data_IF_967422839066
#
_entry.id   IF_967422839066
#
_cell.length_a   1.000
_cell.length_b   1.000
_cell.length_c   1.000
_cell.angle_alpha   90.00
_cell.angle_beta   90.00
_cell.angle_gamma   90.00
#
_symmetry.space_group_name_H-M   'P 1'
#
loop_
_entity.id
_entity.type
_entity.pdbx_description
1 polymer ?
#
# COMPACT_ATOMS: atom_id res chain seq x y z
N UNK A 1 -43.00 -19.68 -47.76
CA UNK A 1 -44.52 -18.31 -48.23
C UNK A 1 -44.06 -17.29 -47.19
N UNK A 2 -44.57 -15.88 -47.54
CA UNK A 2 -44.79 -14.83 -46.54
C UNK A 2 -43.45 -14.19 -45.64
N UNK A 3 -42.88 -13.16 -45.72
CA UNK A 3 -43.15 -12.15 -46.52
C UNK A 3 -43.21 -11.21 -45.94
N UNK A 4 -42.34 -10.08 -44.97
CA UNK A 4 -42.67 -8.88 -44.05
C UNK A 4 -41.51 -7.52 -44.31
N UNK A 5 -42.31 -6.57 -45.37
CA UNK A 5 -41.00 -5.64 -45.19
C UNK A 5 -41.47 -4.24 -44.41
N UNK A 6 -40.85 -3.97 -43.46
CA UNK A 6 -41.09 -3.01 -42.26
C UNK A 6 -40.71 -1.54 -43.15
N UNK A 7 -41.42 -0.76 -42.71
CA UNK A 7 -41.04 0.53 -43.14
C UNK A 7 -40.27 1.73 -42.36
N UNK A 8 -39.05 1.88 -42.96
CA UNK A 8 -38.51 2.75 -41.59
C UNK A 8 -38.71 4.09 -41.96
N UNK A 9 -39.39 4.90 -40.47
CA UNK A 9 -40.24 6.13 -40.56
C UNK A 9 -38.59 7.35 -39.73
N UNK A 10 -37.91 7.90 -40.67
CA UNK A 10 -37.13 9.03 -40.34
C UNK A 10 -37.55 10.70 -39.61
N UNK A 11 -37.90 10.38 -38.83
CA UNK A 11 -38.32 11.82 -38.36
C UNK A 11 -36.71 12.58 -37.41
N UNK A 12 -36.75 13.43 -38.30
CA UNK A 12 -35.14 14.21 -38.10
C UNK A 12 -36.12 15.45 -37.04
N UNK A 13 -35.33 15.37 -35.84
CA UNK A 13 -35.67 16.32 -34.86
C UNK A 13 -34.44 16.89 -34.81
N UNK A 14 -34.89 18.56 -35.35
CA UNK A 14 -33.43 19.50 -35.24
C UNK A 14 -33.18 19.67 -34.05
N UNK A 15 -32.52 18.96 -32.89
CA UNK A 15 -31.94 19.36 -31.68
C UNK A 15 -30.92 21.04 -31.79
N UNK A 16 -31.26 21.67 -31.51
CA UNK A 16 -30.23 23.12 -31.00
C UNK A 16 -29.45 23.46 -30.57
N UNK A 17 -28.13 23.19 -30.73
CA UNK A 17 -27.06 23.29 -29.73
C UNK A 17 -27.00 23.93 -28.94
N UNK A 18 -26.89 23.56 -27.73
CA UNK A 18 -26.83 24.56 -26.23
C UNK A 18 -25.69 24.79 -26.06
N UNK A 19 -25.15 26.15 -26.52
CA UNK A 19 -24.30 26.24 -25.76
C UNK A 19 -23.82 26.22 -24.32
N UNK A 20 -23.43 25.11 -24.05
CA UNK A 20 -22.70 24.56 -22.82
C UNK A 20 -21.30 25.64 -22.10
N UNK A 21 -22.01 26.75 -21.84
CA UNK A 21 -20.83 27.48 -20.74
C UNK A 21 -19.82 26.61 -20.04
N UNK A 22 -18.65 26.10 -20.97
CA UNK A 22 -17.67 25.68 -20.08
C UNK A 22 -16.88 26.20 -18.93
N UNK A 23 -17.60 25.69 -17.61
CA UNK A 23 -17.30 25.87 -16.47
C UNK A 23 -15.70 26.02 -16.65
N UNK A 24 -14.86 27.22 -16.13
CA UNK A 24 -13.31 27.20 -16.08
C UNK A 24 -13.17 26.19 -15.66
N UNK A 25 -12.05 25.38 -16.17
CA UNK A 25 -11.67 24.15 -14.80
C UNK A 25 -11.02 24.46 -13.18
N UNK A 26 -12.12 24.24 -12.51
CA UNK A 26 -11.57 24.13 -11.26
C UNK A 26 -10.24 24.26 -11.00
N UNK A 27 -9.28 24.65 -10.64
CA UNK A 27 -8.09 23.78 -10.20
C UNK A 27 -8.50 22.46 -9.17
N UNK A 28 -8.47 21.28 -9.72
CA UNK A 28 -8.77 20.40 -8.40
C UNK A 28 -7.07 20.27 -7.57
N UNK A 29 -7.69 20.23 -6.42
CA UNK A 29 -7.04 20.81 -5.25
C UNK A 29 -6.09 19.83 -5.75
N UNK A 30 -3.98 20.80 -5.13
CA UNK A 30 -3.05 20.37 -5.73
C UNK A 30 -2.72 19.37 -5.31
N UNK A 31 -2.36 18.09 -6.67
CA UNK A 31 -2.00 16.59 -6.68
C UNK A 31 -1.34 16.11 -5.35
N UNK A 32 -0.84 15.40 -4.85
CA UNK A 32 -0.01 15.31 -3.45
C UNK A 32 1.00 14.91 -4.35
N UNK A 33 2.51 15.49 -4.47
CA UNK A 33 3.64 15.13 -4.57
C UNK A 33 4.14 13.59 -3.77
N UNK A 34 3.48 13.64 -2.34
CA UNK A 34 4.05 12.54 -1.01
C UNK A 34 3.23 12.44 -0.55
N UNK A 35 2.52 10.58 -0.84
CA UNK A 35 1.74 10.15 0.51
C UNK A 35 2.24 9.50 1.46
N UNK A 36 1.25 9.36 2.80
CA UNK A 36 1.78 8.70 3.92
C UNK A 36 0.60 8.08 4.55
N UNK A 37 0.88 7.14 5.06
CA UNK A 37 -0.18 6.27 6.09
C UNK A 37 -0.71 7.48 7.09
N UNK A 38 -1.98 7.21 7.39
CA UNK A 38 -2.25 8.54 8.27
C UNK A 38 -2.81 7.07 9.74
N UNK A 39 -2.93 6.45 9.57
CA UNK A 39 -3.47 5.03 10.84
C UNK A 39 -3.50 3.85 10.06
N UNK A 40 -5.06 3.25 10.42
CA UNK A 40 -5.46 1.83 9.78
C UNK A 40 -5.62 2.23 8.15
N UNK A 41 -4.47 1.24 7.61
CA UNK A 41 -4.88 0.84 6.56
C UNK A 41 -5.67 -0.33 5.87
N UNK A 42 -6.22 -0.29 4.60
CA UNK A 42 -7.29 -1.14 4.64
C UNK A 42 -7.19 -1.27 3.28
N UNK A 43 -7.01 -2.32 2.54
CA UNK A 43 -7.34 -2.61 0.77
C UNK A 43 -8.20 -4.12 0.50
N UNK A 44 -8.48 -3.91 -0.41
CA UNK A 44 -9.43 -5.28 -0.79
C UNK A 44 -8.96 -5.42 -1.80
N UNK A 45 -8.61 -6.97 -1.67
CA UNK A 45 -7.98 -7.75 -3.03
C UNK A 45 -9.19 -8.77 -3.83
N UNK A 46 -8.85 -8.58 -5.33
CA UNK A 46 -9.61 -9.28 -6.28
C UNK A 46 -10.29 -10.77 -6.21
N UNK A 47 -9.25 -11.04 -4.95
CA UNK A 47 -10.02 -12.71 -4.53
C UNK A 47 -10.83 -12.82 -3.27
N UNK A 48 -11.22 -11.96 -3.12
CA UNK A 48 -11.90 -10.98 -1.57
C UNK A 48 -11.69 -11.08 -0.68
N UNK A 49 -10.07 -11.67 0.05
CA UNK A 49 -9.79 -10.91 1.30
C UNK A 49 -9.66 -9.36 1.29
N UNK A 50 -9.61 -9.01 2.47
CA UNK A 50 -9.59 -7.43 2.95
C UNK A 50 -8.18 -7.66 3.86
N UNK A 51 -7.59 -6.57 3.21
CA UNK A 51 -6.22 -7.05 4.21
C UNK A 51 -5.88 -5.90 4.72
N UNK A 52 -5.24 -5.71 6.10
CA UNK A 52 -5.02 -4.35 7.26
C UNK A 52 -4.02 -4.21 8.21
N UNK A 53 -3.72 -3.48 8.27
CA UNK A 53 -2.17 -3.00 8.85
C UNK A 53 -2.62 -1.55 9.35
N UNK A 54 -1.94 -1.35 10.36
CA UNK A 54 -1.91 0.31 11.03
C UNK A 54 -0.42 0.62 10.72
N UNK A 55 -0.65 1.66 10.15
CA UNK A 55 0.92 2.95 10.14
C UNK A 55 0.85 4.14 9.76
N UNK A 56 1.82 4.89 10.15
CA UNK A 56 1.91 6.16 9.96
C UNK A 56 3.05 6.84 9.49
N UNK A 57 3.17 7.76 8.45
CA UNK A 57 4.33 8.11 7.90
C UNK A 57 4.87 7.30 6.43
N UNK A 58 5.27 7.59 5.75
CA UNK A 58 5.46 6.99 4.72
C UNK A 58 6.31 5.28 4.56
N UNK A 59 6.47 4.97 6.01
CA UNK A 59 6.78 3.50 6.31
C UNK A 59 6.00 2.48 6.68
N UNK A 60 5.46 1.60 6.12
CA UNK A 60 4.54 0.12 6.59
C UNK A 60 5.42 -0.45 7.45
N UNK A 61 5.15 -0.82 8.51
CA UNK A 61 5.70 -1.67 10.01
C UNK A 61 4.68 -2.28 10.50
N UNK A 62 4.70 -3.06 11.15
CA UNK A 62 3.73 -4.05 12.35
C UNK A 62 3.11 -5.61 12.52
N UNK A 63 1.68 -5.81 12.42
CA UNK A 63 1.50 -6.69 12.55
C UNK A 63 0.40 -6.26 11.06
N UNK A 64 -0.15 -7.31 10.57
CA UNK A 64 -1.22 -7.41 9.43
C UNK A 64 -2.00 -8.77 9.36
N UNK A 65 -3.02 -7.96 8.88
CA UNK A 65 -4.15 -9.23 9.68
C UNK A 65 -5.12 -9.37 7.71
N UNK A 66 -5.54 -10.90 7.55
CA UNK A 66 -6.69 -11.09 6.40
C UNK A 66 -7.42 -11.07 6.65
N UNK A 67 -8.68 -10.89 6.15
CA UNK A 67 -10.09 -10.97 6.69
C UNK A 67 -10.39 -11.87 5.46
N UNK A 68 -11.40 -12.81 5.56
CA UNK A 68 -12.49 -13.52 4.46
C UNK A 68 -13.15 -12.82 4.34
N UNK A 69 -14.45 -13.31 3.53
CA UNK A 69 -15.35 -12.52 2.93
C UNK A 69 -16.65 -12.79 4.11
N UNK A 70 -16.36 -13.31 5.08
CA UNK A 70 -16.95 -13.34 6.12
C UNK A 70 -16.78 -12.56 7.03
N UNK A 71 -15.66 -11.47 6.95
CA UNK A 71 -15.34 -10.32 8.37
C UNK A 71 -13.90 -11.09 9.13
N UNK A 72 -13.87 -12.40 9.45
CA UNK A 72 -12.97 -13.27 10.00
C UNK A 72 -11.59 -13.05 9.87
N UNK A 73 -10.39 -13.26 10.77
CA UNK A 73 -9.49 -13.46 10.34
C UNK A 73 -8.70 -14.70 10.18
N UNK A 74 -8.71 -14.70 8.25
CA UNK A 74 -7.74 -15.67 7.81
C UNK A 74 -6.69 -15.99 8.04
N UNK A 75 -5.82 -15.08 8.25
CA UNK A 75 -4.02 -15.01 8.45
C UNK A 75 -3.94 -14.12 8.98
N UNK A 76 -3.12 -14.03 9.73
CA UNK A 76 -2.41 -13.04 10.34
C UNK A 76 -0.19 -13.13 10.22
N UNK A 77 0.07 -11.61 9.39
CA UNK A 77 1.56 -11.50 9.43
C UNK A 77 2.54 -10.37 9.79
N UNK A 78 3.41 -10.16 9.40
CA UNK A 78 3.99 -9.14 9.36
C UNK A 78 4.45 -8.20 8.47
N UNK A 79 3.95 -6.87 8.17
CA UNK A 79 4.24 -5.43 6.87
C UNK A 79 5.49 -5.17 6.80
N UNK A 80 5.90 -5.03 5.80
CA UNK A 80 7.36 -4.09 5.70
C UNK A 80 7.35 -3.51 4.36
N UNK A 81 7.65 -2.42 4.47
CA UNK A 81 8.28 -1.70 3.00
C UNK A 81 7.67 0.08 3.18
N UNK A 82 6.81 0.93 2.20
CA UNK A 82 6.09 1.71 2.55
C UNK A 82 5.54 2.89 0.96
N UNK A 83 5.77 3.88 1.02
CA UNK A 83 5.55 4.84 0.04
C UNK A 83 6.52 5.34 -0.27
N UNK A 84 7.20 5.54 -1.59
CA UNK A 84 7.67 6.38 -2.08
C UNK A 84 7.24 7.24 -2.95
N UNK A 85 6.65 8.55 -2.70
CA UNK A 85 5.91 9.76 -3.44
C UNK A 85 4.27 9.16 -3.71
N UNK A 86 4.35 8.43 -5.18
CA UNK A 86 3.15 8.20 -5.67
C UNK A 86 2.79 6.73 -5.55
N UNK A 87 3.79 5.68 -5.35
CA UNK A 87 4.62 4.60 -5.21
C UNK A 87 4.29 4.00 -3.81
N UNK A 88 3.43 2.71 -4.18
CA UNK A 88 3.89 1.94 -2.65
C UNK A 88 3.91 0.70 -2.93
N UNK A 89 4.81 0.26 -2.05
CA UNK A 89 5.94 -1.11 -2.59
C UNK A 89 5.93 -1.44 -0.51
N UNK A 90 5.21 -2.47 -0.31
CA UNK A 90 5.01 -3.31 0.60
C UNK A 90 5.25 -4.79 0.57
N UNK A 91 5.64 -5.93 1.26
CA UNK A 91 5.57 -7.00 1.94
C UNK A 91 5.15 -7.15 2.85
N UNK A 92 4.41 -8.59 2.92
CA UNK A 92 3.57 -9.01 4.69
C UNK A 92 4.08 -10.60 4.59
N UNK A 93 4.63 -11.06 5.18
CA UNK A 93 5.26 -12.18 5.44
C UNK A 93 3.91 -12.77 6.34
N UNK A 94 2.62 -13.85 6.33
CA UNK A 94 1.83 -14.25 6.74
C UNK A 94 2.23 -15.39 7.52
N UNK A 95 1.78 -15.05 8.59
CA UNK A 95 2.34 -16.34 9.44
C UNK A 95 2.31 -17.72 9.31
N UNK A 96 1.29 -18.46 8.54
CA UNK A 96 1.42 -19.89 8.12
C UNK A 96 1.12 -19.57 6.48
N UNK A 97 1.56 -19.02 6.19
CA UNK A 97 0.98 -18.04 4.58
C UNK A 97 2.43 -18.18 3.79
N UNK A 98 2.17 -17.64 2.52
CA UNK A 98 3.67 -16.67 1.42
C UNK A 98 3.54 -15.53 1.88
N UNK A 99 4.91 -15.12 1.19
CA UNK A 99 5.08 -13.86 1.38
C UNK A 99 4.60 -13.07 0.44
N UNK A 100 3.57 -12.57 0.79
CA UNK A 100 2.74 -11.41 -0.47
C UNK A 100 3.60 -9.82 -0.57
N UNK A 101 4.16 -9.67 -2.08
CA UNK A 101 4.56 -8.00 -2.54
C UNK A 101 3.44 -8.04 -2.75
N UNK A 102 3.42 -6.87 -2.63
CA UNK A 102 2.23 -5.53 -3.07
C UNK A 102 2.86 -4.17 -3.66
N UNK A 103 2.55 -4.06 -4.77
CA UNK A 103 3.17 -3.37 -5.84
C UNK A 103 1.80 -2.37 -6.22
N UNK A 104 1.81 -1.20 -6.03
CA UNK A 104 0.59 0.32 -6.75
C UNK A 104 1.33 1.72 -6.97
N UNK A 105 0.23 2.29 -7.35
CA UNK A 105 0.10 3.44 -7.64
C UNK A 105 -1.12 4.00 -6.57
N UNK A 106 -0.52 5.13 -6.16
CA UNK A 106 -1.74 6.18 -5.52
C UNK A 106 -1.87 7.21 -6.31
N UNK A 107 -3.25 7.20 -6.40
CA UNK A 107 -4.02 8.29 -7.38
C UNK A 107 -4.21 9.68 -6.49
N UNK A 108 -4.68 10.74 -7.38
CA UNK A 108 -4.71 11.94 -6.86
C UNK A 108 -5.60 12.06 -5.62
N UNK A 109 -6.66 11.51 -5.84
CA UNK A 109 -7.87 11.10 -4.51
C UNK A 109 -7.00 10.23 -3.49
N UNK A 110 -5.99 9.80 -3.51
CA UNK A 110 -5.42 9.42 -2.30
C UNK A 110 -5.98 7.56 -2.26
N UNK A 111 -6.16 6.83 -2.88
CA UNK A 111 -6.40 5.72 -3.17
C UNK A 111 -5.53 5.06 -3.71
N UNK A 112 -5.04 4.05 -3.62
CA UNK A 112 -3.79 3.22 -3.62
C UNK A 112 -4.54 2.02 -4.77
N UNK A 113 -4.02 1.51 -5.48
CA UNK A 113 -4.17 0.74 -6.82
C UNK A 113 -3.27 -0.68 -7.07
N UNK A 114 -3.55 -1.15 -6.98
CA UNK A 114 -1.72 -2.41 -7.57
C UNK A 114 -2.21 -3.80 -7.59
N UNK A 115 -1.36 -4.53 -7.63
CA UNK A 115 -0.95 -6.47 -7.72
C UNK A 115 -0.39 -6.56 -6.51
N UNK A 116 -0.50 -8.30 -6.47
CA UNK A 116 0.05 -8.91 -5.40
C UNK A 116 0.48 -9.78 -5.85
N UNK A 117 1.75 -10.40 -5.48
CA UNK A 117 2.51 -11.62 -6.41
C UNK A 117 2.60 -12.29 -4.30
N UNK A 118 2.28 -13.96 -4.94
CA UNK A 118 3.50 -14.77 -3.78
C UNK A 118 4.66 -14.54 -4.40
N UNK A 119 6.08 -14.06 -3.15
CA UNK A 119 7.35 -14.25 -3.57
C UNK A 119 8.02 -15.93 -3.48
N UNK A 120 7.13 -16.54 -2.93
CA UNK A 120 7.19 -18.31 -3.17
C UNK A 120 7.47 -18.73 -4.46
N UNK A 121 5.90 -18.30 -4.69
CA UNK A 121 5.48 -19.43 -5.92
C UNK A 121 5.26 -17.87 -6.64
N UNK A 122 5.47 -17.62 -8.32
CA UNK A 122 5.23 -17.12 -8.82
C UNK A 122 4.29 -17.70 -9.37
N UNK A 123 2.82 -17.60 -8.48
CA UNK A 123 1.50 -17.61 -8.84
C UNK A 123 0.56 -16.29 -9.46
N UNK A 124 -0.63 -16.71 -9.01
CA UNK A 124 -1.72 -15.57 -10.47
C UNK A 124 -1.30 -14.16 -9.34
N UNK A 125 -0.97 -13.31 -10.34
CA UNK A 125 -0.97 -12.21 -9.91
C UNK A 125 -2.47 -11.63 -9.79
N UNK A 126 -2.74 -11.06 -8.06
CA UNK A 126 -4.04 -10.58 -8.06
C UNK A 126 -3.95 -9.28 -8.23
N UNK A 127 -4.92 -8.70 -8.39
CA UNK A 127 -5.48 -6.93 -8.17
C UNK A 127 -5.89 -6.85 -7.07
N UNK A 128 -5.53 -5.21 -6.20
CA UNK A 128 -6.47 -4.33 -5.31
C UNK A 128 -6.46 -3.41 -5.22
N UNK A 129 -7.23 -3.03 -4.57
CA UNK A 129 -7.59 -1.40 -3.89
C UNK A 129 -7.59 -0.99 -2.86
N UNK A 130 -7.02 -0.11 -2.48
CA UNK A 130 -6.93 0.36 -1.54
C UNK A 130 -8.99 0.78 -0.69
N UNK A 131 -9.14 0.57 0.44
CA UNK A 131 -10.52 1.17 1.03
C UNK A 131 -10.52 2.39 1.15
N UNK A 132 -9.30 2.68 1.84
CA UNK A 132 -9.26 3.94 2.59
C UNK A 132 -8.33 4.99 2.30
N UNK A 133 -8.17 6.47 2.10
CA UNK A 133 -7.39 7.01 1.72
C UNK A 133 -5.91 7.26 2.09
N UNK A 134 -5.14 7.41 1.68
CA UNK A 134 -3.67 7.85 2.08
C UNK A 134 -3.70 9.51 2.34
N UNK A 135 -3.09 9.82 2.98
CA UNK A 135 -2.93 11.12 3.91
C UNK A 135 -1.47 11.84 2.66
N UNK A 136 -1.76 13.27 2.45
CA UNK A 136 -0.65 14.00 2.27
C UNK A 136 0.21 14.04 3.10
N UNK A 137 1.37 13.65 2.45
CA UNK A 137 2.72 14.31 3.92
C UNK A 137 3.38 15.67 3.58
N UNK A 138 3.10 16.26 4.64
CA UNK A 138 3.24 17.61 4.98
C UNK A 138 4.71 17.65 4.19
N UNK A 139 5.67 18.44 3.15
CA UNK A 139 6.82 18.64 3.13
C UNK A 139 7.31 18.79 4.64
N UNK A 140 8.56 17.79 5.13
CA UNK A 140 9.28 18.25 6.37
C UNK A 140 9.84 19.99 6.03
N UNK A 141 9.79 20.50 7.52
CA UNK A 141 10.69 22.10 6.61
C UNK A 141 11.56 21.52 6.53
N UNK A 142 12.00 22.28 5.09
CA UNK A 142 13.76 22.75 5.15
C UNK A 142 14.08 23.50 6.44
N UNK A 143 14.31 23.20 7.92
CA UNK A 143 14.95 23.97 8.65
C UNK A 143 16.33 24.10 8.16
N UNK A 144 17.23 25.16 8.74
CA UNK A 144 18.28 25.08 9.16
C UNK A 144 19.26 24.26 9.17
N UNK A 145 20.38 23.88 8.32
CA UNK A 145 20.96 22.74 8.21
C UNK A 145 21.84 22.89 9.53
N UNK A 146 21.89 22.14 10.47
CA UNK A 146 22.92 22.27 11.55
C UNK A 146 24.59 22.61 10.72
N UNK A 147 25.27 23.83 10.70
CA UNK A 147 26.12 24.31 10.22
C UNK A 147 27.04 23.46 10.98
N UNK A 148 28.20 23.25 10.09
CA UNK A 148 29.69 21.85 10.39
C UNK A 148 29.87 22.16 11.63
N UNK A 149 29.85 21.27 12.78
CA UNK A 149 29.73 20.90 14.04
C UNK A 149 31.25 20.88 14.41
N UNK A 150 32.22 22.26 14.35
CA UNK A 150 33.48 22.54 14.41
C UNK A 150 33.88 21.88 15.83
N UNK A 151 33.00 20.99 16.61
CA UNK A 151 33.76 20.12 17.97
C UNK A 151 34.95 19.14 18.13
N UNK A 152 35.79 19.47 19.32
CA UNK A 152 36.63 18.39 19.15
C UNK A 152 36.35 16.71 18.74
N UNK A 153 36.77 16.14 18.00
CA UNK A 153 36.69 14.82 17.65
C UNK A 153 36.97 14.22 19.17
N UNK A 154 35.99 14.12 20.15
CA UNK A 154 36.56 13.32 21.66
C UNK A 154 37.01 11.85 20.71
N UNK A 155 37.77 11.22 20.78
CA UNK A 155 38.74 10.06 20.45
C UNK A 155 36.78 8.59 21.02
N UNK A 156 36.47 7.87 20.26
CA UNK A 156 35.92 6.82 21.03
C UNK A 156 36.59 6.02 21.95
N UNK A 157 36.47 6.26 23.61
CA UNK A 157 37.23 4.81 24.01
C UNK A 157 36.05 3.57 23.71
N UNK A 158 36.85 2.62 23.59
CA UNK A 158 36.46 1.35 23.28
C UNK A 158 36.47 0.40 24.17
N UNK A 159 35.48 0.58 24.92
CA UNK A 159 35.53 -0.38 25.88
C UNK A 159 34.60 -1.59 25.34
N UNK A 160 35.76 -2.77 24.43
CA UNK A 160 35.47 -3.78 24.34
C UNK A 160 34.30 -4.86 25.16
N UNK A 161 33.48 -5.27 25.05
CA UNK A 161 32.46 -5.87 26.05
C UNK A 161 33.13 -7.59 25.84
N UNK A 162 33.32 -7.89 27.17
CA UNK A 162 33.88 -9.43 27.20
C UNK A 162 32.90 -10.68 26.88
N UNK A 163 33.11 -11.38 26.23
CA UNK A 163 32.46 -12.31 25.46
C UNK A 163 32.08 -13.57 26.55
N UNK A 164 30.38 -13.21 26.41
CA UNK A 164 29.26 -14.14 27.14
C UNK A 164 29.54 -15.59 26.74
N UNK A 165 30.28 -16.47 27.71
CA UNK A 165 30.09 -17.84 27.31
C UNK A 165 28.64 -18.34 27.14
N UNK A 166 28.28 -19.02 25.89
CA UNK A 166 27.43 -19.31 25.58
C UNK A 166 27.15 -20.94 26.18
N UNK A 167 25.28 -21.09 26.37
CA UNK A 167 24.90 -22.12 26.99
C UNK A 167 25.18 -23.71 26.72
N UNK A 168 25.83 -24.48 27.68
CA UNK A 168 25.63 -25.94 27.52
C UNK A 168 24.91 -26.72 26.69
N UNK A 169 25.31 -27.51 25.75
CA UNK A 169 23.75 -28.11 25.10
C UNK A 169 24.25 -29.54 25.60
N UNK A 170 22.04 -29.11 25.83
CA UNK A 170 21.29 -30.02 27.13
C UNK A 170 21.45 -31.23 25.79
N UNK A 171 21.94 -32.66 26.27
CA UNK A 171 21.63 -33.74 25.80
C UNK A 171 20.63 -34.57 25.55
N UNK A 172 19.68 -34.88 24.32
CA UNK A 172 18.23 -35.62 24.42
C UNK A 172 18.60 -36.81 25.00
N UNK A 173 18.19 -37.24 26.36
CA UNK A 173 17.66 -38.47 26.85
C UNK A 173 16.43 -39.50 25.74
N UNK A 174 17.05 -40.52 25.59
CA UNK A 174 16.02 -41.77 24.66
C UNK A 174 15.41 -42.41 25.62
N UNK A 175 14.21 -42.25 25.42
CA UNK A 175 12.83 -43.16 26.09
C UNK A 175 12.69 -44.49 25.38
N UNK A 176 12.68 -45.38 26.43
CA UNK A 176 12.66 -47.04 25.55
C UNK A 176 11.23 -47.02 24.96
#
# INVERSE_FOLDING_TARGET
>A
MLGAAIVLGAAALLSAPVLARARPPVPLDPVCDRYQFIGDYSLRQANGFIVQFRSTGPSASGSASALDSSGKTAMTGTVSGGIDRTRIDFTIRWGSGPRGHYTGEIDGDGFARGTTVDEANHGPITNWGATVPLGCATPAPTGPRPGPSNGPILAPTTTRPAPSAGPEPTVPSRQP
#
